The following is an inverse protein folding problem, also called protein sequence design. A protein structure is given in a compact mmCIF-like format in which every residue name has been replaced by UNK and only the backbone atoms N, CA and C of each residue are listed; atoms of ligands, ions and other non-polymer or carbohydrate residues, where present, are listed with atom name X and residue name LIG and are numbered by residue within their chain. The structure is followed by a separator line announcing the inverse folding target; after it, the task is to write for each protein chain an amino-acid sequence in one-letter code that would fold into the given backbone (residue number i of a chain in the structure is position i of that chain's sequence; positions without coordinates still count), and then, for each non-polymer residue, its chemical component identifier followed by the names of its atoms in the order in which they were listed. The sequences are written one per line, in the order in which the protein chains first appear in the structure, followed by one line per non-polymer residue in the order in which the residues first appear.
data_IF_819883125847
#
_entry.id   IF_819883125847
#
_cell.length_a   1.000
_cell.length_b   1.000
_cell.length_c   1.000
_cell.angle_alpha   90.00
_cell.angle_beta   90.00
_cell.angle_gamma   90.00
#
_symmetry.space_group_name_H-M   'P 1'
#
loop_
_entity.id
_entity.type
_entity.pdbx_description
1 polymer ?
#
# COMPACT_ATOMS: atom_id res chain seq x y z
N UNK A 1 -58.79 -37.55 21.89
CA UNK A 1 -57.19 -37.60 22.41
C UNK A 1 -56.97 -36.98 23.56
N UNK A 2 -57.04 -37.66 24.26
CA UNK A 2 -56.66 -37.53 25.98
C UNK A 2 -55.74 -36.14 26.31
N UNK A 3 -56.23 -35.63 27.03
CA UNK A 3 -54.91 -34.22 27.58
C UNK A 3 -54.06 -34.80 27.63
N UNK A 4 -53.44 -36.04 28.21
CA UNK A 4 -52.52 -36.87 28.72
C UNK A 4 -51.41 -37.20 27.02
N UNK A 5 -52.15 -36.94 26.09
CA UNK A 5 -51.42 -37.70 24.51
C UNK A 5 -51.34 -36.28 23.69
N UNK A 6 -51.89 -34.97 23.81
CA UNK A 6 -51.72 -33.74 23.70
C UNK A 6 -50.37 -33.28 24.42
N UNK A 7 -50.40 -33.60 25.86
CA UNK A 7 -48.97 -33.18 26.42
C UNK A 7 -47.87 -34.11 25.87
N UNK A 8 -48.05 -35.61 25.36
CA UNK A 8 -46.94 -36.50 25.61
C UNK A 8 -46.35 -36.23 23.80
N UNK A 9 -47.51 -36.01 22.92
CA UNK A 9 -47.10 -35.53 21.51
C UNK A 9 -46.21 -33.66 21.40
N UNK A 10 -47.16 -33.10 22.40
CA UNK A 10 -46.44 -31.54 22.36
C UNK A 10 -44.56 -31.84 23.36
N UNK A 11 -44.66 -32.51 23.84
CA UNK A 11 -43.43 -32.91 24.51
C UNK A 11 -42.45 -33.43 23.56
N UNK A 12 -42.13 -34.42 22.77
CA UNK A 12 -41.87 -34.90 21.67
C UNK A 12 -41.28 -33.65 20.52
N UNK A 13 -42.53 -32.63 20.17
CA UNK A 13 -42.12 -31.75 19.68
C UNK A 13 -41.76 -30.40 19.60
N UNK A 14 -41.07 -30.84 21.37
CA UNK A 14 -41.06 -29.09 21.89
C UNK A 14 -39.19 -29.86 21.93
N UNK A 15 -38.79 -30.75 22.19
CA UNK A 15 -37.91 -31.68 22.10
C UNK A 15 -36.48 -31.86 20.70
N UNK A 16 -37.54 -32.03 19.84
CA UNK A 16 -37.24 -32.19 18.29
C UNK A 16 -36.72 -30.25 18.59
N UNK A 17 -37.77 -29.37 18.57
CA UNK A 17 -37.19 -28.14 18.19
C UNK A 17 -36.36 -27.78 18.91
N UNK A 18 -35.91 -27.89 20.42
CA UNK A 18 -34.90 -27.50 21.28
C UNK A 18 -33.46 -28.78 20.62
N UNK A 19 -33.58 -29.28 20.31
CA UNK A 19 -32.44 -30.31 19.76
C UNK A 19 -31.97 -29.86 17.89
N UNK A 20 -33.35 -28.97 17.28
CA UNK A 20 -32.53 -28.31 16.24
C UNK A 20 -32.22 -27.05 16.62
N UNK A 21 -32.47 -26.12 17.73
CA UNK A 21 -32.16 -24.92 18.42
C UNK A 21 -30.92 -25.70 19.25
N UNK A 22 -30.11 -26.29 19.40
CA UNK A 22 -29.00 -26.46 20.20
C UNK A 22 -27.65 -26.56 18.68
N UNK A 23 -28.42 -27.45 18.15
CA UNK A 23 -27.88 -28.01 16.41
C UNK A 23 -27.47 -26.06 15.77
N UNK A 24 -28.52 -25.54 15.76
CA UNK A 24 -28.30 -24.05 14.86
C UNK A 24 -27.62 -22.81 15.97
N UNK A 25 -27.73 -23.24 17.19
CA UNK A 25 -27.05 -22.29 18.35
C UNK A 25 -24.79 -22.71 17.86
N UNK A 26 -24.51 -23.85 17.77
CA UNK A 26 -23.48 -24.42 17.42
C UNK A 26 -22.89 -24.01 16.04
N UNK A 27 -24.07 -23.98 15.19
CA UNK A 27 -23.56 -23.40 13.82
C UNK A 27 -23.00 -22.20 14.19
N UNK A 28 -23.67 -21.51 14.55
CA UNK A 28 -23.78 -19.85 14.62
C UNK A 28 -22.64 -19.55 15.17
N UNK A 29 -21.74 -20.10 16.67
CA UNK A 29 -20.83 -19.86 17.16
C UNK A 29 -19.87 -20.46 16.02
N UNK A 30 -19.59 -21.71 15.36
CA UNK A 30 -19.03 -21.66 14.79
C UNK A 30 -18.37 -21.03 13.50
N UNK A 31 -19.54 -20.55 12.53
CA UNK A 31 -19.49 -19.49 11.93
C UNK A 31 -18.64 -18.01 11.98
N UNK A 32 -19.78 -17.62 13.51
CA UNK A 32 -19.22 -16.63 14.35
C UNK A 32 -17.25 -16.65 14.32
N UNK A 33 -17.28 -17.89 15.14
CA UNK A 33 -15.36 -18.26 15.33
C UNK A 33 -14.54 -17.94 13.53
N UNK A 34 -15.03 -18.50 13.07
CA UNK A 34 -14.35 -18.41 11.74
C UNK A 34 -14.22 -16.96 11.46
N UNK A 35 -15.08 -16.18 11.12
CA UNK A 35 -15.64 -14.63 10.88
C UNK A 35 -14.12 -14.01 11.58
N UNK A 36 -14.08 -14.47 12.80
CA UNK A 36 -13.15 -13.64 13.86
C UNK A 36 -11.46 -14.23 12.86
N UNK A 37 -11.25 -15.36 13.10
CA UNK A 37 -10.06 -15.93 12.13
C UNK A 37 -9.80 -15.04 10.86
N UNK A 38 -10.85 -15.05 9.95
CA UNK A 38 -10.97 -14.11 8.76
C UNK A 38 -10.88 -12.78 8.78
N UNK A 39 -11.29 -12.17 9.71
CA UNK A 39 -11.03 -10.67 9.90
C UNK A 39 -9.71 -10.60 10.98
N UNK A 40 -9.03 -11.49 11.49
CA UNK A 40 -7.83 -11.87 12.14
C UNK A 40 -7.02 -10.99 10.89
N UNK A 41 -6.90 -12.45 10.20
CA UNK A 41 -5.85 -12.83 8.60
C UNK A 41 -6.47 -11.68 7.39
N UNK A 42 -7.18 -11.25 7.78
CA UNK A 42 -7.27 -9.87 6.64
C UNK A 42 -6.48 -8.83 6.82
N UNK A 43 -6.69 -8.34 8.70
CA UNK A 43 -5.88 -7.34 9.38
C UNK A 43 -4.59 -7.68 9.22
N UNK A 44 -3.83 -8.88 9.18
CA UNK A 44 -2.59 -8.30 9.05
C UNK A 44 -2.29 -8.72 7.64
N UNK A 45 -2.69 -8.91 6.62
CA UNK A 45 -2.69 -9.15 5.07
C UNK A 45 -2.53 -7.38 4.85
N UNK A 46 -3.78 -6.89 5.40
CA UNK A 46 -3.83 -5.42 4.98
C UNK A 46 -1.97 -4.53 5.40
N UNK A 47 -1.94 -4.60 6.61
CA UNK A 47 -0.42 -4.20 6.87
C UNK A 47 0.93 -4.93 6.48
N UNK A 48 0.86 -6.03 6.41
CA UNK A 48 2.31 -6.11 5.33
C UNK A 48 1.75 -6.03 3.58
N UNK A 49 0.43 -5.51 2.97
CA UNK A 49 0.29 -4.83 1.54
C UNK A 49 0.90 -3.36 1.87
N UNK A 50 0.30 -2.32 3.01
CA UNK A 50 0.53 -1.10 3.05
C UNK A 50 1.89 -1.12 3.23
N UNK A 51 2.91 -2.33 4.39
CA UNK A 51 4.53 -2.12 4.51
C UNK A 51 4.93 -2.10 3.20
N UNK A 52 4.79 -3.39 2.31
CA UNK A 52 5.52 -3.34 1.29
C UNK A 52 5.28 -2.97 0.15
N UNK A 53 4.24 -1.72 -0.23
CA UNK A 53 3.68 -0.66 -0.76
C UNK A 53 4.60 0.18 -0.42
N UNK A 54 4.97 0.57 1.04
CA UNK A 54 5.54 1.75 1.10
C UNK A 54 7.31 1.67 0.91
N UNK A 55 7.31 0.25 1.15
CA UNK A 55 9.06 0.26 0.61
C UNK A 55 9.21 -0.31 -1.31
N UNK A 56 8.15 -0.41 -1.84
CA UNK A 56 8.73 -0.61 -3.11
C UNK A 56 8.64 1.21 -3.47
N UNK A 57 7.84 1.69 -2.99
CA UNK A 57 7.66 3.27 -3.19
C UNK A 57 9.07 4.06 -3.20
N UNK A 58 9.33 3.84 -1.73
CA UNK A 58 11.22 4.26 -1.55
C UNK A 58 12.01 3.63 -2.04
N UNK A 59 12.16 2.96 -2.45
CA UNK A 59 12.83 1.88 -3.43
C UNK A 59 12.79 2.52 -5.09
N UNK A 60 11.72 2.98 -5.55
CA UNK A 60 11.39 3.35 -6.55
C UNK A 60 11.91 4.81 -6.74
N UNK A 61 12.21 5.40 -5.95
CA UNK A 61 12.41 7.09 -5.73
C UNK A 61 14.10 7.12 -5.33
N UNK A 62 14.44 5.97 -4.88
CA UNK A 62 16.27 5.79 -5.19
C UNK A 62 16.39 5.38 -6.09
N UNK A 63 15.76 4.44 -6.72
CA UNK A 63 15.94 4.31 -8.34
C UNK A 63 16.10 5.56 -9.38
N UNK A 64 15.55 6.58 -9.31
CA UNK A 64 15.24 7.57 -9.59
C UNK A 64 16.31 8.64 -9.79
N UNK A 65 16.49 8.63 -8.45
CA UNK A 65 17.28 9.40 -8.11
C UNK A 65 19.12 9.07 -8.42
N UNK A 66 19.11 7.82 -8.38
CA UNK A 66 20.64 6.94 -9.29
C UNK A 66 20.06 7.60 -10.45
N UNK A 67 19.61 7.26 -11.00
CA UNK A 67 19.32 7.32 -12.41
C UNK A 67 19.59 8.59 -12.63
N UNK A 68 19.18 9.42 -11.63
CA UNK A 68 19.50 11.11 -12.50
C UNK A 68 21.23 11.50 -11.73
N UNK A 69 21.68 10.45 -11.02
CA UNK A 69 23.24 10.90 -10.39
C UNK A 69 23.98 10.46 -11.57
N UNK A 70 23.56 9.35 -12.39
CA UNK A 70 24.40 8.52 -13.20
C UNK A 70 24.58 9.05 -14.91
N UNK A 71 23.11 9.65 -14.86
CA UNK A 71 22.88 11.28 -16.27
C UNK A 71 23.96 11.88 -16.09
N UNK A 72 24.14 12.51 -14.54
CA UNK A 72 24.75 13.68 -14.62
C UNK A 72 26.43 13.38 -14.39
N UNK A 73 26.70 12.40 -13.88
CA UNK A 73 28.37 11.85 -14.02
C UNK A 73 28.58 11.48 -15.39
N UNK A 74 28.01 11.21 -16.88
CA UNK A 74 28.22 10.93 -17.45
C UNK A 74 28.17 12.23 -18.92
N UNK A 75 27.12 12.89 -18.02
CA UNK A 75 27.32 14.26 -19.05
C UNK A 75 28.56 15.44 -18.68
N UNK A 76 29.02 15.03 -17.12
CA UNK A 76 30.34 15.51 -16.52
C UNK A 76 31.73 14.92 -17.09
N UNK A 77 31.15 13.72 -17.59
CA UNK A 77 32.57 12.79 -18.21
C UNK A 77 33.09 13.71 -19.51
N UNK A 78 31.35 13.56 -19.98
CA UNK A 78 31.90 14.05 -21.80
C UNK A 78 32.32 15.80 -21.85
N UNK A 79 31.72 16.17 -20.82
CA UNK A 79 31.89 17.87 -20.84
C UNK A 79 34.05 17.77 -20.71
N UNK A 80 34.17 16.65 -19.58
CA UNK A 80 35.88 17.14 -19.15
C UNK A 80 36.51 16.76 -20.34
N UNK A 81 35.68 15.30 -21.04
CA UNK A 81 36.72 14.71 -22.13
C UNK A 81 36.57 15.81 -23.20
N UNK A 82 35.47 16.47 -23.55
CA UNK A 82 35.68 17.74 -24.78
C UNK A 82 36.39 18.97 -24.51
N UNK A 83 36.39 19.42 -23.06
CA UNK A 83 36.97 20.41 -22.70
C UNK A 83 38.63 20.05 -22.76
N UNK A 84 39.05 18.68 -22.87
CA UNK A 84 40.41 18.65 -22.71
C UNK A 84 40.53 18.52 -24.22
N UNK A 85 39.96 17.64 -25.12
CA UNK A 85 40.57 17.38 -26.46
C UNK A 85 40.70 19.10 -26.83
N UNK A 86 39.83 19.83 -26.77
CA UNK A 86 39.25 20.99 -27.39
C UNK A 86 40.97 22.01 -26.88
N UNK A 87 41.40 22.17 -25.75
CA UNK A 87 42.41 22.72 -25.44
C UNK A 87 43.82 22.23 -25.22
N UNK A 88 43.69 20.48 -25.47
CA UNK A 88 45.07 20.03 -26.21
C UNK A 88 44.90 20.48 -27.77
N UNK A 89 44.06 20.60 -28.64
CA UNK A 89 43.69 20.51 -29.80
C UNK A 89 44.52 22.13 -30.40
N UNK A 90 43.97 22.85 -29.63
CA UNK A 90 43.99 24.08 -29.46
C UNK A 90 45.70 25.20 -29.55
N UNK A 91 46.39 24.09 -28.24
CA UNK A 91 47.46 24.31 -28.07
C UNK A 91 48.25 23.26 -29.13
N UNK A 92 48.04 22.29 -29.92
CA UNK A 92 49.05 21.82 -30.95
C UNK A 92 48.90 22.39 -31.96
N UNK A 93 47.61 22.70 -32.43
CA UNK A 93 47.45 24.04 -33.81
C UNK A 93 48.46 24.97 -33.54
N UNK A 94 48.35 25.46 -32.51
CA UNK A 94 49.01 26.97 -32.43
C UNK A 94 50.56 26.76 -32.18
N UNK A 95 51.15 25.65 -31.43
CA UNK A 95 52.54 24.50 -31.49
C UNK A 95 52.69 24.45 -32.82
N UNK A 96 52.08 23.79 -33.88
CA UNK A 96 52.04 23.76 -35.14
C UNK A 96 52.31 25.03 -35.96
N UNK A 97 51.92 26.01 -35.72
CA UNK A 97 51.48 27.36 -36.56
C UNK A 97 52.92 27.66 -36.35
N UNK A 98 53.27 27.90 -35.20
CA UNK A 98 54.40 28.72 -34.48
C UNK A 98 55.76 28.47 -35.22
N UNK A 99 55.88 26.11 -35.00
CA UNK A 99 57.26 26.05 -35.64
C UNK A 99 57.13 26.25 -37.11
N UNK A 100 55.94 26.29 -37.91
CA UNK A 100 55.85 26.34 -39.05
C UNK A 100 56.10 27.89 -39.16
N UNK A 101 55.93 28.84 -38.66
CA UNK A 101 56.59 30.51 -38.62
C UNK A 101 57.45 30.66 -38.63
N UNK A 102 58.29 29.67 -37.70
CA UNK A 102 58.89 29.88 -37.39
C UNK A 102 60.34 28.96 -38.30
N UNK A 103 59.91 28.25 -38.75
CA UNK A 103 60.44 27.22 -40.15
C UNK A 103 59.82 27.74 -41.62
N UNK A 104 59.20 28.94 -41.81
CA UNK A 104 58.83 29.78 -43.00
C UNK A 104 59.24 31.20 -42.86
N UNK A 105 59.87 31.27 -41.91
CA UNK A 105 60.18 32.76 -41.49
C UNK A 105 61.66 32.93 -40.99
N UNK A 106 62.00 31.07 -41.19
CA UNK A 106 63.26 30.82 -41.56
C UNK A 106 63.45 30.93 -43.15
N UNK A 107 63.39 32.48 -43.23
CA UNK A 107 64.61 32.66 -44.29
C UNK A 107 65.74 31.76 -44.05
N UNK A 108 65.74 30.53 -45.07
CA UNK A 108 66.48 29.38 -44.71
C UNK A 108 68.01 30.15 -44.21
N UNK A 109 68.90 29.55 -43.24
CA UNK A 109 70.01 30.60 -43.12
C UNK A 109 70.80 30.63 -44.45
N UNK A 110 71.09 30.00 -44.99
CA UNK A 110 70.73 30.39 -46.53
C UNK A 110 70.25 32.03 -46.91
N UNK A 111 68.98 31.74 -46.92
CA UNK A 111 67.85 33.27 -47.30
C UNK A 111 68.64 34.15 -46.26
N UNK A 112 68.46 34.26 -45.07
CA UNK A 112 69.30 35.05 -43.97
C UNK A 112 70.56 35.55 -44.30
N UNK A 113 71.43 34.41 -44.69
CA UNK A 113 72.65 34.66 -45.05
C UNK A 113 72.92 35.26 -46.69
N UNK A 114 71.44 35.24 -47.40
CA UNK A 114 71.85 35.96 -48.87
C UNK A 114 71.44 37.25 -48.84
N UNK A 115 70.30 37.74 -47.55
CA UNK A 115 69.44 38.96 -47.73
C UNK A 115 70.10 39.89 -46.74
N UNK A 116 71.02 39.48 -45.37
CA UNK A 116 71.46 40.20 -44.73
C UNK A 116 73.23 40.04 -45.78
N UNK A 117 73.23 39.25 -46.41
CA UNK A 117 74.77 39.19 -47.77
C UNK A 117 74.40 40.81 -48.66
N UNK A 118 73.04 40.79 -49.29
CA UNK A 118 72.29 41.83 -50.23
C UNK A 118 72.54 43.27 -49.21
N UNK A 119 72.04 42.71 -47.80
CA UNK A 119 71.92 44.54 -47.37
C UNK A 119 73.18 44.46 -47.14
N UNK A 120 74.21 43.72 -46.49
CA UNK A 120 75.54 44.04 -46.44
C UNK A 120 76.28 44.67 -47.51
N UNK A 121 76.07 44.02 -48.30
CA UNK A 121 76.73 44.33 -50.12
C UNK A 121 76.00 45.77 -50.72
N UNK A 122 74.36 46.07 -50.28
CA UNK A 122 73.98 47.37 -50.28
C UNK A 122 74.87 48.57 -49.79
N UNK A 123 74.74 48.15 -48.59
CA UNK A 123 75.59 48.76 -47.42
C UNK A 123 76.87 48.92 -47.61
N UNK A 124 77.53 48.18 -47.96
CA UNK A 124 78.98 48.32 -48.43
C UNK A 124 79.06 49.25 -50.02
N UNK A 125 78.20 48.65 -51.23
CA UNK A 125 77.79 50.14 -52.35
C UNK A 125 77.45 51.38 -51.93
N UNK A 126 76.61 51.74 -51.13
CA UNK A 126 76.22 52.91 -50.14
C UNK A 126 77.84 53.72 -49.99
N UNK A 127 78.37 53.29 -48.94
CA UNK A 127 79.51 53.28 -48.71
C UNK A 127 80.99 53.20 -49.39
N UNK A 128 80.74 52.62 -50.32
CA UNK A 128 82.09 52.91 -51.88
C UNK A 128 81.16 54.03 -52.72
N UNK A 129 80.06 53.90 -52.76
CA UNK A 129 79.56 55.23 -53.59
C UNK A 129 79.34 56.75 -53.00
N UNK A 130 79.51 56.62 -51.59
CA UNK A 130 79.21 57.97 -50.42
C UNK A 130 80.48 57.95 -50.94
N UNK A 131 81.99 57.12 -50.35
CA UNK A 131 83.45 57.36 -50.13
C UNK A 131 83.82 57.75 -51.73
N UNK A 132 83.27 57.00 -52.98
CA UNK A 132 83.95 57.88 -54.17
C UNK A 132 83.09 59.34 -54.40
N UNK A 133 82.03 59.60 -53.92
CA UNK A 133 81.50 60.96 -54.11
C UNK A 133 82.01 62.31 -53.21
N UNK A 134 82.53 61.48 -52.04
CA UNK A 134 83.45 62.42 -51.42
C UNK A 134 84.45 62.74 -52.24
N UNK A 135 85.59 61.78 -52.44
CA UNK A 135 87.07 62.34 -52.54
C UNK A 135 86.92 62.71 -54.36
N UNK A 136 85.76 62.90 -55.14
CA UNK A 136 85.26 63.69 -56.12
C UNK A 136 84.47 64.76 -55.64
N UNK A 137 84.38 65.24 -54.88
CA UNK A 137 84.34 66.30 -53.59
C UNK A 137 82.93 67.14 -55.04
N UNK A 138 82.10 66.24 -55.08
CA UNK A 138 80.78 66.85 -55.65
C UNK A 138 79.45 66.15 -54.99
N UNK A 139 79.68 65.55 -53.80
CA UNK A 139 78.67 65.34 -52.76
C UNK A 139 77.55 66.61 -52.18
N UNK A 140 76.61 66.64 -52.95
CA UNK A 140 75.91 67.68 -52.45
C UNK A 140 74.66 67.35 -50.61
N UNK A 141 74.51 68.25 -49.78
CA UNK A 141 74.04 67.87 -48.41
C UNK A 141 72.58 66.76 -48.67
N UNK A 142 72.10 67.04 -49.86
CA UNK A 142 70.72 66.02 -50.12
C UNK A 142 71.51 64.64 -50.40
N UNK A 143 72.88 64.82 -50.96
CA UNK A 143 72.87 63.37 -51.33
C UNK A 143 73.67 62.67 -50.07
N UNK A 144 74.15 63.39 -49.22
CA UNK A 144 74.56 62.71 -47.73
C UNK A 144 72.96 62.98 -47.27
N UNK A 145 72.33 63.12 -47.14
CA UNK A 145 71.22 62.83 -47.08
C UNK A 145 70.66 61.74 -46.96
N UNK A 146 70.37 61.28 -48.26
CA UNK A 146 69.53 60.75 -48.92
C UNK A 146 70.33 59.18 -48.56
N UNK A 147 72.01 59.06 -48.72
CA UNK A 147 72.29 58.08 -48.00
C UNK A 147 72.37 57.88 -46.72
N UNK A 148 72.53 58.67 -45.51
CA UNK A 148 72.32 58.51 -44.30
C UNK A 148 70.63 57.61 -43.97
N UNK A 149 69.89 58.24 -44.74
CA UNK A 149 68.54 57.87 -44.97
C UNK A 149 68.37 56.15 -45.39
N UNK A 150 68.99 55.89 -46.04
CA UNK A 150 68.86 54.28 -46.58
C UNK A 150 69.87 53.66 -45.47
N UNK A 151 70.78 54.04 -45.12
CA UNK A 151 71.29 53.67 -44.27
C UNK A 151 70.49 53.56 -42.99
N UNK A 152 69.50 53.85 -42.01
CA UNK A 152 68.62 54.01 -41.35
C UNK A 152 67.20 53.05 -41.58
N UNK A 153 66.99 52.91 -42.52
CA UNK A 153 65.84 52.62 -43.41
C UNK A 153 66.57 50.54 -43.42
N UNK A 154 67.64 50.84 -43.73
CA UNK A 154 68.32 48.74 -43.68
C UNK A 154 68.61 48.53 -41.89
N UNK A 155 69.11 49.37 -41.36
CA UNK A 155 68.96 49.18 -39.79
C UNK A 155 67.79 49.24 -39.28
N UNK A 156 66.56 49.96 -39.32
CA UNK A 156 65.65 49.66 -39.09
C UNK A 156 64.94 48.30 -39.64
N UNK A 157 65.08 47.89 -40.66
CA UNK A 157 64.37 46.93 -41.47
C UNK A 157 64.98 45.77 -40.89
N UNK A 158 66.27 45.43 -40.63
CA UNK A 158 67.19 44.55 -39.41
C UNK A 158 66.56 44.27 -38.26
N UNK A 159 66.21 45.23 -37.86
CA UNK A 159 65.93 45.52 -36.14
C UNK A 159 64.31 45.09 -35.67
N UNK A 160 63.75 45.08 -37.07
CA UNK A 160 62.23 45.27 -36.91
C UNK A 160 62.48 43.54 -37.04
N UNK A 161 62.85 42.70 -37.84
CA UNK A 161 62.60 41.21 -38.13
C UNK A 161 63.33 40.71 -36.93
N UNK A 162 64.36 41.04 -36.35
CA UNK A 162 64.98 40.74 -35.20
C UNK A 162 64.15 40.60 -33.60
N UNK A 163 63.34 41.57 -34.03
CA UNK A 163 62.13 41.57 -32.57
C UNK A 163 60.84 40.73 -33.32
N UNK A 164 60.31 40.69 -34.28
CA UNK A 164 59.41 39.92 -34.58
C UNK A 164 60.02 37.95 -35.17
N UNK A 165 61.22 37.98 -34.91
CA UNK A 165 61.85 36.75 -34.61
C UNK A 165 61.89 36.21 -33.14
N UNK A 166 62.11 37.31 -32.52
CA UNK A 166 62.25 36.85 -30.80
C UNK A 166 60.88 36.93 -30.32
N UNK A 167 60.00 37.95 -30.75
CA UNK A 167 58.56 37.50 -30.25
C UNK A 167 57.68 36.34 -31.01
N UNK A 168 58.44 35.65 -31.85
CA UNK A 168 57.68 34.51 -32.28
C UNK A 168 58.38 33.45 -31.75
N UNK A 169 60.00 32.86 -31.25
CA UNK A 169 60.35 32.58 -30.42
C UNK A 169 59.69 32.46 -29.08
N UNK A 170 59.89 33.78 -28.11
CA UNK A 170 59.04 33.53 -26.80
C UNK A 170 56.91 32.77 -27.32
N UNK A 171 56.87 32.97 -28.22
CA UNK A 171 55.24 32.89 -28.01
C UNK A 171 55.37 31.46 -28.14
N UNK A 172 56.38 30.58 -29.15
CA UNK A 172 56.14 28.62 -29.12
C UNK A 172 56.90 28.64 -27.75
N UNK A 173 58.08 29.36 -27.13
CA UNK A 173 57.98 28.37 -26.07
C UNK A 173 56.80 28.33 -24.99
N UNK A 174 56.17 29.60 -24.75
CA UNK A 174 55.50 30.04 -23.90
C UNK A 174 53.58 28.73 -24.25
N UNK A 175 54.07 29.10 -25.92
CA UNK A 175 53.03 27.89 -26.21
C UNK A 175 53.49 26.02 -25.72
N UNK A 176 54.51 25.89 -25.87
CA UNK A 176 55.35 24.57 -25.08
C UNK A 176 54.88 24.23 -23.65
N UNK A 177 55.10 25.30 -22.77
CA UNK A 177 55.02 25.45 -21.46
C UNK A 177 53.26 25.01 -21.45
N UNK A 178 52.46 25.83 -22.21
CA UNK A 178 50.81 25.60 -22.26
C UNK A 178 50.64 24.61 -22.44
N UNK A 179 51.21 23.47 -23.50
CA UNK A 179 50.95 22.08 -23.88
C UNK A 179 51.35 21.17 -23.00
N UNK A 180 52.46 21.42 -22.32
CA UNK A 180 53.30 20.40 -21.21
C UNK A 180 52.15 20.78 -20.20
N UNK A 181 51.74 21.46 -19.54
CA UNK A 181 51.05 21.76 -18.51
C UNK A 181 49.24 21.39 -18.30
N UNK A 182 48.56 21.53 -20.04
CA UNK A 182 47.82 20.71 -20.61
C UNK A 182 47.97 19.21 -20.41
N UNK A 183 49.04 18.64 -20.66
CA UNK A 183 49.36 17.14 -20.70
C UNK A 183 49.13 17.39 -19.30
N UNK A 184 49.51 17.69 -18.59
CA UNK A 184 49.29 17.20 -16.93
C UNK A 184 48.39 17.58 -16.35
N UNK A 185 47.06 18.30 -17.08
CA UNK A 185 45.93 18.62 -16.40
C UNK A 185 45.08 17.07 -17.27
N UNK A 186 45.23 17.04 -18.40
CA UNK A 186 44.82 15.67 -18.87
C UNK A 186 44.78 14.23 -18.17
N UNK A 187 46.25 14.13 -17.80
CA UNK A 187 46.37 12.80 -16.91
C UNK A 187 45.63 13.18 -15.67
N UNK A 188 44.94 14.20 -15.21
CA UNK A 188 44.52 14.16 -13.96
C UNK A 188 43.68 13.85 -14.56
N UNK A 189 42.52 14.39 -15.40
CA UNK A 189 41.11 14.84 -16.08
C UNK A 189 41.01 12.96 -16.51
N UNK A 190 41.76 12.27 -17.02
CA UNK A 190 42.42 10.63 -17.19
C UNK A 190 42.05 9.80 -15.90
N UNK A 191 42.46 10.40 -14.89
CA UNK A 191 42.10 9.66 -13.15
C UNK A 191 40.82 10.04 -12.95
N UNK A 192 40.12 11.18 -12.69
CA UNK A 192 38.63 11.61 -12.91
C UNK A 192 37.68 11.10 -13.45
N UNK A 193 37.99 10.44 -14.80
CA UNK A 193 37.48 10.36 -15.61
C UNK A 193 37.12 8.63 -15.59
N UNK A 194 38.36 8.10 -15.21
CA UNK A 194 38.30 6.69 -14.71
C UNK A 194 38.04 6.57 -12.95
N UNK A 195 38.02 6.94 -11.91
CA UNK A 195 37.65 7.18 -11.02
C UNK A 195 35.80 7.46 -11.09
N UNK A 196 35.02 8.58 -12.13
CA UNK A 196 33.82 8.75 -11.83
C UNK A 196 32.93 7.43 -12.81
N UNK A 197 33.99 6.47 -13.59
CA UNK A 197 33.29 5.40 -14.79
C UNK A 197 33.14 4.10 -13.54
N UNK A 198 34.06 4.31 -12.41
CA UNK A 198 33.82 3.16 -11.50
C UNK A 198 33.01 3.32 -10.74
N UNK A 199 32.84 4.42 -10.18
CA UNK A 199 31.33 5.00 -9.52
C UNK A 199 30.31 4.42 -10.04
N UNK A 200 30.13 5.07 -11.66
CA UNK A 200 29.05 4.15 -12.86
C UNK A 200 28.68 3.25 -12.56
N UNK A 201 29.78 2.13 -12.57
CA UNK A 201 29.46 0.60 -12.36
C UNK A 201 28.87 0.33 -11.36
N UNK A 202 29.02 0.85 -9.86
CA UNK A 202 28.98 0.80 -8.46
C UNK A 202 27.25 1.37 -8.69
N UNK A 203 27.13 2.16 -8.76
CA UNK A 203 25.84 2.64 -9.31
C UNK A 203 24.91 1.94 -9.59
N UNK A 204 25.30 1.56 -11.00
CA UNK A 204 23.84 0.51 -11.76
C UNK A 204 24.07 -0.93 -11.28
N UNK A 205 25.01 -1.37 -10.38
CA UNK A 205 24.98 -2.69 -9.70
C UNK A 205 24.30 -2.15 -8.24
N UNK A 206 23.99 -1.09 -8.04
CA UNK A 206 22.92 -0.90 -6.40
C UNK A 206 21.93 -0.54 -7.15
N UNK A 207 21.22 -0.14 -8.30
CA UNK A 207 19.93 0.45 -8.81
C UNK A 207 19.78 -1.29 -9.12
N UNK A 208 20.47 -1.90 -10.43
CA UNK A 208 19.86 -3.19 -10.38
C UNK A 208 19.44 -4.60 -9.18
N UNK A 209 19.90 -4.11 -8.30
CA UNK A 209 19.57 -4.73 -6.98
C UNK A 209 18.29 -4.49 -6.20
N UNK A 210 18.40 -2.97 -6.78
CA UNK A 210 17.28 -2.47 -6.27
C UNK A 210 16.02 -2.77 -6.87
N UNK A 211 15.86 -2.71 -8.26
CA UNK A 211 15.09 -3.38 -9.34
C UNK A 211 14.91 -4.90 -8.96
N UNK A 212 15.84 -5.75 -8.49
CA UNK A 212 15.07 -6.94 -8.45
C UNK A 212 14.58 -7.23 -7.28
N UNK A 213 14.83 -6.39 -6.17
CA UNK A 213 13.92 -6.30 -4.81
C UNK A 213 12.62 -5.73 -5.02
N UNK A 214 12.59 -4.55 -5.64
CA UNK A 214 10.92 -4.16 -6.26
C UNK A 214 10.69 -5.36 -6.57
N UNK A 215 10.88 -6.46 -8.13
CA UNK A 215 10.46 -6.88 -8.41
C UNK A 215 9.61 -8.41 -7.37
N UNK A 216 10.85 -8.69 -6.22
CA UNK A 216 10.36 -9.58 -5.23
C UNK A 216 9.55 -9.42 -4.34
N UNK A 217 9.30 -7.82 -3.92
CA UNK A 217 8.38 -7.38 -3.16
C UNK A 217 6.85 -7.23 -4.24
N UNK A 218 7.02 -6.96 -5.28
CA UNK A 218 5.58 -6.95 -6.31
C UNK A 218 5.30 -8.28 -6.54
N UNK A 219 5.49 -9.45 -6.46
CA UNK A 219 5.02 -10.73 -6.01
C UNK A 219 4.83 -10.93 -4.85
N UNK A 220 5.05 -10.66 -4.21
CA UNK A 220 4.46 -10.62 -2.38
C UNK A 220 3.38 -9.85 -2.19
N UNK A 221 3.29 -8.08 -2.87
CA UNK A 221 2.24 -7.62 -2.57
C UNK A 221 0.68 -8.22 -3.94
N UNK A 222 1.20 -8.66 -4.68
CA UNK A 222 0.11 -9.11 -5.78
C UNK A 222 -0.23 -10.62 -5.20
N UNK A 223 0.43 -11.20 -4.33
CA UNK A 223 -0.32 -13.05 -4.08
C UNK A 223 -0.94 -12.69 -2.54
N UNK A 224 -0.44 -11.44 -1.69
CA UNK A 224 -1.13 -11.01 -0.40
C UNK A 224 -2.40 -9.96 -0.42
N UNK A 225 -2.41 -9.26 -2.19
CA UNK A 225 -3.87 -8.52 -2.43
C UNK A 225 -4.68 -9.91 -2.91
N UNK A 226 -4.20 -11.13 -3.34
CA UNK A 226 -4.87 -12.13 -4.32
C UNK A 226 -5.40 -12.41 -3.11
N UNK A 227 -4.91 -12.68 -1.73
CA UNK A 227 -5.52 -13.73 -0.28
C UNK A 227 -6.69 -12.62 0.26
N UNK A 228 -5.93 -11.32 0.31
CA UNK A 228 -7.00 -10.78 1.00
C UNK A 228 -8.39 -10.43 0.03
N UNK A 229 -8.59 -10.58 -1.06
CA UNK A 229 -9.78 -10.53 -1.93
C UNK A 229 -10.37 -11.66 -1.80
N UNK A 230 -9.70 -12.97 -1.48
CA UNK A 230 -10.33 -14.34 -1.11
C UNK A 230 -10.84 -14.12 -0.20
N UNK A 231 -10.30 -13.54 1.45
CA UNK A 231 -10.38 -13.52 2.56
C UNK A 231 -11.93 -12.91 2.91
N UNK A 232 -12.03 -11.63 2.16
CA UNK A 232 -13.28 -10.43 1.71
C UNK A 232 -14.16 -11.60 1.20
N UNK A 233 -14.50 -12.30 0.26
CA UNK A 233 -15.36 -13.28 -0.10
C UNK A 233 -15.76 -13.97 0.88
N UNK A 234 -14.72 -14.90 1.59
CA UNK A 234 -15.20 -15.91 2.86
C UNK A 234 -15.94 -15.08 3.89
N UNK A 235 -15.84 -14.32 3.91
CA UNK A 235 -15.97 -12.62 5.25
C UNK A 235 -17.33 -12.82 5.22
N UNK A 236 -17.65 -12.57 3.85
CA UNK A 236 -19.23 -12.23 3.17
C UNK A 236 -19.95 -13.27 3.28
N UNK A 237 -19.33 -14.54 2.87
CA UNK A 237 -20.79 -15.51 2.71
C UNK A 237 -20.70 -16.05 4.04
N UNK A 238 -19.92 -16.03 5.27
CA UNK A 238 -19.62 -16.34 6.38
C UNK A 238 -20.96 -15.81 7.31
N UNK A 239 -20.96 -14.23 7.08
CA UNK A 239 -21.51 -13.63 7.39
C UNK A 239 -23.38 -13.38 7.45
N UNK A 240 -23.27 -14.22 5.87
CA UNK A 240 -24.24 -15.05 5.50
C UNK A 240 -24.90 -15.78 5.48
N UNK A 241 -24.20 -16.79 5.81
CA UNK A 241 -24.63 -18.06 6.96
C UNK A 241 -25.08 -17.53 8.25
N UNK A 242 -24.16 -16.77 8.84
CA UNK A 242 -24.50 -16.77 10.47
C UNK A 242 -25.89 -16.04 10.38
N UNK A 243 -25.94 -14.95 9.68
CA UNK A 243 -27.77 -14.26 9.04
C UNK A 243 -28.59 -15.75 9.28
N UNK A 244 -28.46 -16.23 8.24
CA UNK A 244 -29.16 -17.37 7.93
C UNK A 244 -29.65 -18.10 9.09
N UNK A 245 -28.50 -18.50 10.09
CA UNK A 245 -28.61 -19.57 11.21
C UNK A 245 -29.65 -18.66 12.16
N UNK A 246 -29.00 -17.68 12.28
CA UNK A 246 -29.76 -16.56 13.42
C UNK A 246 -31.34 -16.75 13.17
N UNK A 247 -31.87 -16.23 11.63
CA UNK A 247 -32.84 -16.70 11.30
C UNK A 247 -33.76 -17.93 11.42
N UNK A 248 -33.19 -19.27 11.10
CA UNK A 248 -33.58 -19.75 11.45
C UNK A 248 -33.73 -20.18 12.93
N UNK A 249 -32.81 -20.35 13.60
CA UNK A 249 -33.39 -20.64 15.22
C UNK A 249 -34.11 -19.55 15.55
N UNK A 250 -34.77 -17.77 15.65
CA UNK A 250 -35.46 -17.24 15.98
C UNK A 250 -36.65 -18.12 15.34
N UNK A 251 -36.75 -18.31 13.94
CA UNK A 251 -37.92 -19.44 13.33
C UNK A 251 -38.53 -20.11 14.39
N UNK A 252 -37.49 -20.79 14.58
CA UNK A 252 -37.50 -22.38 15.49
C UNK A 252 -38.22 -21.93 16.64
N UNK A 253 -37.13 -21.11 17.27
CA UNK A 253 -37.83 -20.40 18.65
C UNK A 253 -39.10 -19.91 19.23
N UNK A 254 -39.72 -19.34 18.00
CA UNK A 254 -40.88 -18.92 17.47
C UNK A 254 -41.96 -20.03 17.35
N UNK A 255 -41.33 -21.22 16.49
CA UNK A 255 -42.38 -21.92 16.38
C UNK A 255 -42.52 -22.95 17.91
N UNK A 256 -41.38 -22.90 18.12
CA UNK A 256 -41.98 -23.45 20.09
C UNK A 256 -42.51 -22.65 20.85
N UNK A 257 -42.54 -21.63 20.52
CA UNK A 257 -43.13 -21.05 21.98
C UNK A 257 -44.50 -20.87 21.28
N UNK A 258 -44.90 -20.77 19.67
CA UNK A 258 -46.45 -20.93 19.60
C UNK A 258 -46.84 -22.75 19.74
N UNK A 259 -46.08 -23.27 19.57
CA UNK A 259 -46.62 -24.78 19.87
C UNK A 259 -46.95 -25.06 21.02
N UNK A 260 -46.52 -24.32 22.29
CA UNK A 260 -46.65 -24.39 23.84
C UNK A 260 -47.43 -23.62 24.06
N UNK A 261 -47.78 -22.49 23.38
CA UNK A 261 -49.30 -21.58 23.63
C UNK A 261 -50.56 -22.33 23.03
N UNK A 262 -50.32 -22.82 21.84
CA UNK A 262 -51.62 -23.79 21.37
C UNK A 262 -51.90 -25.45 22.00
N UNK A 263 -50.55 -25.59 22.40
CA UNK A 263 -51.23 -26.82 23.38
C UNK A 263 -51.75 -26.29 24.52
N UNK A 264 -51.20 -25.42 25.39
CA UNK A 264 -52.03 -24.96 26.68
C UNK A 264 -53.27 -24.74 26.39
N UNK A 265 -53.70 -24.08 25.31
CA UNK A 265 -54.94 -24.03 25.09
C UNK A 265 -55.92 -24.95 24.22
N UNK A 266 -55.19 -26.21 23.97
CA UNK A 266 -55.74 -27.00 23.26
C UNK A 266 -56.15 -27.89 24.86
N UNK A 267 -55.11 -27.91 25.83
CA UNK A 267 -55.50 -28.80 27.28
C UNK A 267 -56.36 -28.36 27.76
N UNK A 268 -56.47 -26.60 27.75
CA UNK A 268 -57.46 -26.28 28.41
C UNK A 268 -59.29 -26.17 28.12
N UNK A 269 -59.11 -26.24 26.71
CA UNK A 269 -60.15 -26.58 25.89
C UNK A 269 -60.67 -28.59 26.34
N UNK A 270 -59.77 -28.89 26.42
CA UNK A 270 -60.48 -30.67 26.57
C UNK A 270 -60.85 -30.37 28.21
N UNK A 271 -59.90 -30.07 29.29
CA UNK A 271 -60.44 -30.00 30.28
C UNK A 271 -61.75 -29.79 30.55
N UNK A 272 -61.96 -28.54 29.92
CA UNK A 272 -63.08 -27.94 30.02
C UNK A 272 -64.21 -28.70 29.62
N UNK A 273 -64.38 -29.34 28.43
CA UNK A 273 -64.75 -30.52 27.53
C UNK A 273 -65.16 -31.43 29.01
N UNK A 274 -64.06 -32.28 29.25
CA UNK A 274 -64.33 -33.43 30.12
C UNK A 274 -65.07 -33.08 31.78
N UNK A 275 -64.73 -31.61 32.28
CA UNK A 275 -66.17 -30.93 32.92
C UNK A 275 -67.20 -30.93 33.05
N UNK A 276 -67.66 -30.30 31.50
CA UNK A 276 -68.85 -30.23 31.05
C UNK A 276 -69.77 -31.64 31.02
N UNK A 277 -68.93 -32.36 30.71
CA UNK A 277 -69.40 -33.99 30.21
C UNK A 277 -69.83 -34.62 31.80
N UNK A 278 -69.20 -33.99 32.52
CA UNK A 278 -68.93 -35.04 34.17
C UNK A 278 -70.01 -34.10 34.78
N UNK A 279 -70.28 -32.64 34.06
CA UNK A 279 -71.20 -32.22 34.99
C UNK A 279 -72.97 -32.41 33.92
N UNK A 280 -73.20 -33.71 33.30
CA UNK A 280 -74.18 -33.81 32.18
C UNK A 280 -74.89 -34.79 33.15
N UNK A 281 -76.42 -34.27 33.18
CA UNK A 281 -77.47 -35.29 33.71
C UNK A 281 -77.21 -35.32 35.23
N UNK A 282 -77.41 -34.23 35.94
CA UNK A 282 -77.56 -33.76 37.55
C UNK A 282 -78.83 -34.07 38.33
N UNK A 283 -79.72 -35.09 37.91
CA UNK A 283 -80.86 -35.15 38.04
C UNK A 283 -81.39 -35.40 39.72
N UNK A 284 -80.21 -35.40 40.83
CA UNK A 284 -79.91 -35.99 41.79
C UNK A 284 -79.29 -35.30 42.70
N UNK A 285 -79.15 -35.07 44.05
CA UNK A 285 -78.67 -34.91 44.70
C UNK A 285 -77.06 -35.79 45.34
N UNK A 286 -77.49 -36.75 45.26
CA UNK A 286 -76.50 -37.94 45.15
C UNK A 286 -74.92 -37.95 43.80
N UNK A 287 -76.33 -38.17 42.74
CA UNK A 287 -75.11 -37.97 41.41
C UNK A 287 -74.50 -36.71 41.32
N UNK A 288 -75.03 -35.54 41.64
CA UNK A 288 -74.25 -34.47 41.99
C UNK A 288 -73.13 -34.37 42.90
N UNK A 289 -73.30 -34.75 43.69
CA UNK A 289 -72.06 -34.89 44.96
C UNK A 289 -70.97 -36.17 44.43
N UNK A 290 -71.38 -37.09 43.58
CA UNK A 290 -70.43 -38.05 43.33
C UNK A 290 -69.90 -37.35 41.83
N UNK A 291 -70.76 -36.17 40.84
CA UNK A 291 -69.89 -35.69 40.09
C UNK A 291 -68.96 -34.71 40.47
N UNK A 292 -68.96 -34.07 41.78
CA UNK A 292 -67.98 -33.06 42.36
C UNK A 292 -66.76 -33.86 42.70
N UNK A 293 -67.12 -34.92 43.04
CA UNK A 293 -65.71 -35.64 43.60
C UNK A 293 -65.06 -36.29 42.83
N UNK A 294 -65.84 -36.89 41.36
CA UNK A 294 -64.84 -37.36 40.23
C UNK A 294 -64.10 -36.06 39.36
N UNK A 295 -65.30 -34.79 39.10
CA UNK A 295 -64.56 -33.68 38.76
C UNK A 295 -63.10 -33.36 39.47
N UNK A 296 -63.25 -33.39 40.77
CA UNK A 296 -62.14 -33.08 41.39
C UNK A 296 -60.95 -33.63 41.66
N UNK A 297 -60.95 -34.86 41.25
CA UNK A 297 -59.80 -35.88 41.36
C UNK A 297 -59.55 -36.29 39.98
N UNK A 298 -60.35 -35.55 39.34
CA UNK A 298 -59.73 -35.03 37.31
C UNK A 298 -59.20 -34.06 37.38
N UNK A 299 -59.81 -33.28 37.97
CA UNK A 299 -58.42 -31.74 37.97
C UNK A 299 -57.46 -31.95 38.71
N UNK A 300 -57.22 -32.50 39.89
CA UNK A 300 -56.36 -32.24 40.47
C UNK A 300 -55.47 -33.71 40.02
N UNK A 301 -55.65 -34.47 39.38
CA UNK A 301 -54.63 -35.11 38.23
C UNK A 301 -54.45 -34.19 36.45
N UNK A 302 -55.06 -33.66 36.30
CA UNK A 302 -54.88 -32.93 34.89
C UNK A 302 -54.17 -31.38 35.30
N UNK A 303 -54.08 -30.97 36.92
CA UNK A 303 -52.93 -29.91 37.60
C UNK A 303 -51.73 -30.46 37.36
N UNK A 304 -51.33 -31.11 38.14
CA UNK A 304 -50.34 -32.50 38.19
C UNK A 304 -49.83 -32.78 37.11
N UNK A 305 -50.32 -33.07 36.00
CA UNK A 305 -50.07 -33.22 34.38
C UNK A 305 -49.63 -32.20 34.03
N UNK A 306 -49.95 -30.88 34.19
CA UNK A 306 -49.43 -29.60 33.33
C UNK A 306 -48.57 -28.79 34.22
N UNK A 307 -48.43 -29.45 35.76
CA UNK A 307 -46.93 -28.80 36.31
C UNK A 307 -45.89 -29.94 35.97
N UNK A 308 -46.15 -30.56 35.81
CA UNK A 308 -45.21 -31.83 35.35
C UNK A 308 -44.42 -31.37 34.08
N UNK A 309 -45.04 -31.13 32.87
CA UNK A 309 -45.24 -30.41 31.63
C UNK A 309 -44.74 -29.00 31.59
N UNK A 310 -44.99 -28.43 32.28
CA UNK A 310 -44.55 -26.75 32.72
C UNK A 310 -42.58 -27.00 33.68
N UNK A 311 -42.90 -27.93 34.41
CA UNK A 311 -41.42 -27.95 34.94
C UNK A 311 -40.60 -29.11 34.04
N UNK A 312 -40.67 -29.46 32.98
CA UNK A 312 -40.10 -30.57 32.21
C UNK A 312 -39.51 -29.47 31.29
N UNK A 313 -40.57 -28.38 30.58
CA UNK A 313 -40.23 -27.25 29.71
C UNK A 313 -38.93 -26.57 30.32
N UNK A 314 -39.24 -25.70 31.47
CA UNK A 314 -38.67 -24.97 31.89
C UNK A 314 -36.88 -24.98 32.38
N UNK A 315 -37.01 -26.70 33.00
CA UNK A 315 -35.83 -27.27 33.35
C UNK A 315 -35.05 -27.42 31.92
N UNK A 316 -35.65 -27.50 30.75
CA UNK A 316 -34.80 -28.33 29.30
C UNK A 316 -34.70 -26.78 28.89
N UNK A 317 -34.80 -25.36 29.66
CA UNK A 317 -34.81 -24.23 28.99
C UNK A 317 -34.04 -23.31 29.37
N UNK A 318 -33.29 -23.72 30.47
CA UNK A 318 -32.78 -23.01 31.28
C UNK A 318 -31.57 -22.64 31.13
N UNK A 319 -31.07 -23.06 29.82
CA UNK A 319 -29.48 -22.77 29.08
C UNK A 319 -29.47 -21.59 28.25
N UNK A 320 -29.65 -20.72 28.58
CA UNK A 320 -30.00 -19.09 27.65
C UNK A 320 -31.29 -18.54 26.92
N UNK A 321 -31.54 -17.84 27.85
CA UNK A 321 -32.35 -16.68 27.29
C UNK A 321 -33.76 -16.98 26.70
N UNK A 322 -34.56 -16.53 27.54
CA UNK A 322 -36.09 -16.70 27.20
C UNK A 322 -36.23 -15.06 27.34
N UNK A 323 -37.07 -14.20 25.98
CA UNK A 323 -38.04 -13.48 26.35
C UNK A 323 -39.12 -13.71 27.40
N UNK A 324 -39.23 -12.72 28.26
CA UNK A 324 -40.31 -12.56 28.92
C UNK A 324 -41.40 -12.39 28.56
N UNK A 325 -42.36 -13.61 27.90
CA UNK A 325 -43.50 -13.50 26.84
C UNK A 325 -43.90 -15.27 27.23
N UNK A 326 -43.76 -15.59 27.96
CA UNK A 326 -44.61 -16.70 28.71
C UNK A 326 -44.99 -16.80 30.15
N UNK A 327 -46.03 -16.41 30.32
CA UNK A 327 -46.14 -16.20 31.51
C UNK A 327 -47.66 -17.73 32.29
N UNK A 328 -46.87 -17.92 33.16
CA UNK A 328 -47.33 -19.46 33.65
C UNK A 328 -48.71 -19.23 34.13
N UNK A 329 -48.87 -17.75 34.64
CA UNK A 329 -49.79 -17.50 35.55
C UNK A 329 -51.21 -17.63 34.91
N UNK A 330 -51.91 -17.76 33.70
CA UNK A 330 -52.85 -17.41 33.05
C UNK A 330 -53.73 -19.01 33.60
N UNK A 331 -53.10 -20.06 33.43
CA UNK A 331 -53.45 -21.34 33.48
C UNK A 331 -53.66 -21.69 35.45
N UNK A 332 -53.08 -21.39 36.51
CA UNK A 332 -53.12 -20.92 37.55
C UNK A 332 -54.22 -20.08 37.68
N UNK A 333 -54.80 -19.04 37.72
CA UNK A 333 -55.57 -18.35 37.28
C UNK A 333 -56.67 -18.28 36.77
N UNK A 334 -56.56 -19.44 35.64
CA UNK A 334 -57.65 -20.16 35.33
C UNK A 334 -58.33 -21.37 36.23
N UNK A 335 -57.29 -22.06 36.38
CA UNK A 335 -57.92 -23.36 37.83
C UNK A 335 -58.33 -22.85 39.07
N UNK A 336 -57.31 -21.43 39.39
CA UNK A 336 -59.02 -20.69 40.55
C UNK A 336 -59.85 -20.41 40.20
N UNK A 337 -59.71 -19.79 39.24
CA UNK A 337 -61.29 -18.94 38.47
C UNK A 337 -62.48 -20.60 38.71
N UNK A 338 -61.89 -21.42 38.25
CA UNK A 338 -62.42 -22.60 37.61
C UNK A 338 -63.11 -23.56 39.40
N UNK A 339 -62.12 -23.27 40.58
CA UNK A 339 -62.22 -23.40 41.78
C UNK A 339 -63.02 -22.10 42.68
N UNK A 340 -63.07 -21.20 41.97
CA UNK A 340 -63.84 -20.19 42.78
C UNK A 340 -65.23 -20.39 41.74
N UNK A 341 -65.66 -20.34 40.85
CA UNK A 341 -66.73 -21.47 40.52
C UNK A 341 -67.40 -22.48 41.10
N UNK A 342 -66.59 -23.72 41.45
CA UNK A 342 -66.96 -24.62 42.78
C UNK A 342 -67.13 -24.06 43.72
N UNK A 343 -66.92 -23.09 44.54
CA UNK A 343 -67.40 -22.29 45.78
C UNK A 343 -68.58 -21.59 45.71
N UNK A 344 -68.89 -20.70 44.58
CA UNK A 344 -70.08 -20.25 44.05
C UNK A 344 -71.34 -21.41 43.80
N UNK A 345 -70.84 -22.34 43.14
CA UNK A 345 -71.97 -23.38 43.15
C UNK A 345 -72.61 -24.29 44.38
N UNK A 346 -71.34 -24.66 45.21
CA UNK A 346 -71.07 -24.78 47.01
C UNK A 346 -72.35 -24.16 47.56
N UNK A 347 -71.99 -23.14 47.54
CA UNK A 347 -72.60 -22.14 48.59
C UNK A 347 -74.49 -21.56 47.64
N UNK A 348 -74.36 -21.77 46.51
CA UNK A 348 -75.59 -21.95 46.08
C UNK A 348 -76.88 -23.27 46.46
N UNK A 349 -75.80 -24.29 46.54
CA UNK A 349 -76.57 -25.30 46.89
C UNK A 349 -76.88 -25.45 48.51
N UNK A 350 -76.10 -25.06 48.82
CA UNK A 350 -76.37 -24.33 50.32
C UNK A 350 -77.05 -23.75 50.81
N UNK A 351 -77.61 -23.02 50.22
CA UNK A 351 -78.69 -21.64 50.23
C UNK A 351 -80.27 -22.50 49.94
N UNK A 352 -80.18 -23.16 48.69
CA UNK A 352 -80.89 -24.03 48.23
C UNK A 352 -81.96 -25.11 49.61
N UNK A 353 -80.94 -25.42 50.15
CA UNK A 353 -81.10 -26.05 51.54
C UNK A 353 -81.86 -25.59 52.42
N UNK A 354 -81.35 -24.15 52.84
CA UNK A 354 -81.67 -23.47 53.83
C UNK A 354 -83.23 -22.99 53.42
N UNK A 355 -83.48 -22.97 52.14
CA UNK A 355 -85.37 -22.93 51.42
C UNK A 355 -86.09 -23.77 51.88
N UNK A 356 -85.45 -25.03 52.03
CA UNK A 356 -86.35 -26.39 52.49
C UNK A 356 -86.53 -26.47 53.41
N UNK A 357 -86.29 -26.27 54.47
CA UNK A 357 -86.06 -26.44 56.10
C UNK A 357 -87.01 -25.60 56.92
N UNK A 358 -88.08 -24.40 55.68
CA UNK A 358 -89.06 -23.66 56.71
C UNK A 358 -90.40 -24.36 56.29
#
# INVERSE_FOLDING_TARGET
MEAREIIASANQQNTELQNQNYRLLGKVQEAQAQLSEAHTLNNMFQHTFQAQAFEIYTATEMINNLHHHINFLLSYIAHIEHQSEQAMLACRQATEYYEREIAAGSWSGHQWSQEAAKLSSSARNLHHSAFANFEASNTSDEQKKDVIQKFMEIEHTISLKEIQKNSLKQALEDNRARLKKNTERNKGFTKTIADHKAEIVQLIADRTRLEDKIQKQEIIVTKSLAKMKEQVEITKEAKKEVATYKGHALATTHSLLSSLSRTNLEVAKEIVVQVFKLLKDLDSKKKATQAIHTINGYLERQSKAVEDYTTNVISSSAENQTPKEANPDKMKDFIDYVGGLQHSLEAKAAEKTNQLDV
#
